data_IF_109613384363
#
_entry.id   IF_109613384363
#
_cell.length_a   1.000
_cell.length_b   1.000
_cell.length_c   1.000
_cell.angle_alpha   90.00
_cell.angle_beta   90.00
_cell.angle_gamma   90.00
#
_symmetry.space_group_name_H-M   'P 1'
#
loop_
_entity.id
_entity.type
_entity.pdbx_description
1 polymer ?
#
# COMPACT_ATOMS: atom_id res chain seq x y z
N UNK A 1 10.23 -1.96 17.23
CA UNK A 1 9.72 -1.16 15.98
C UNK A 1 9.59 0.08 15.85
N UNK A 2 9.89 1.25 15.48
CA UNK A 2 9.85 3.13 16.03
C UNK A 2 8.52 3.34 15.83
N UNK A 3 7.72 3.86 16.25
CA UNK A 3 6.49 5.29 16.18
C UNK A 3 7.07 6.54 15.81
N UNK A 4 6.89 6.97 14.62
CA UNK A 4 7.36 7.58 14.51
C UNK A 4 6.03 9.05 14.01
N UNK A 5 6.80 10.24 14.38
CA UNK A 5 5.69 11.53 14.30
C UNK A 5 5.76 12.25 13.14
N UNK A 6 4.61 12.59 12.28
CA UNK A 6 4.97 13.45 12.30
C UNK A 6 3.95 14.49 11.99
N UNK A 7 4.12 16.04 12.72
CA UNK A 7 3.26 16.39 13.66
C UNK A 7 2.40 16.16 14.56
N UNK A 8 0.99 16.03 14.13
CA UNK A 8 0.32 15.75 15.38
C UNK A 8 -0.25 14.04 15.31
N UNK A 9 0.60 12.71 14.04
CA UNK A 9 0.23 12.23 13.81
C UNK A 9 0.97 11.27 13.75
N UNK A 10 0.96 9.97 14.59
CA UNK A 10 1.69 8.92 14.81
C UNK A 10 1.76 8.04 13.92
N UNK A 11 3.01 7.20 13.26
CA UNK A 11 3.26 6.52 12.46
C UNK A 11 3.52 5.46 12.95
N UNK A 12 3.08 4.06 12.46
CA UNK A 12 4.10 2.62 12.82
C UNK A 12 4.31 2.01 11.47
N UNK A 13 5.16 1.56 11.28
CA UNK A 13 5.14 0.43 10.02
C UNK A 13 5.07 -1.26 10.82
N UNK A 14 4.44 -1.69 10.25
CA UNK A 14 4.31 -3.47 10.12
C UNK A 14 4.57 -3.99 9.32
N UNK A 15 6.07 -4.54 9.19
CA UNK A 15 7.26 -5.15 8.46
C UNK A 15 6.09 -6.78 8.26
N UNK A 16 6.09 -7.19 6.87
CA UNK A 16 5.63 -8.63 7.13
C UNK A 16 6.84 -9.64 6.44
N UNK A 17 7.58 -9.11 5.43
CA UNK A 17 8.62 -9.96 4.56
C UNK A 17 8.84 -8.93 3.05
N UNK A 18 9.57 -9.10 2.78
CA UNK A 18 10.41 -8.54 1.02
C UNK A 18 11.08 -9.56 0.18
N UNK A 19 10.86 -9.16 -0.67
CA UNK A 19 12.02 -9.89 -1.97
C UNK A 19 12.76 -9.48 -2.33
N UNK A 20 13.65 -9.37 -3.17
CA UNK A 20 14.64 -9.23 -4.08
C UNK A 20 13.52 -8.86 -5.68
N UNK A 21 14.48 -7.72 -6.46
CA UNK A 21 13.74 -7.50 -7.81
C UNK A 21 14.84 -6.58 -8.34
N UNK A 22 14.84 -7.16 -9.49
CA UNK A 22 16.07 -6.49 -10.77
C UNK A 22 15.55 -5.02 -11.27
N UNK A 23 15.65 -4.07 -11.09
CA UNK A 23 15.71 -3.00 -11.46
C UNK A 23 14.87 -2.87 -13.28
N UNK A 24 15.81 -3.35 -14.13
CA UNK A 24 15.08 -3.98 -15.26
C UNK A 24 13.20 -4.20 -15.19
N UNK A 25 12.65 -4.68 -14.24
CA UNK A 25 11.60 -5.05 -14.37
C UNK A 25 10.62 -3.99 -14.43
N UNK A 26 10.88 -2.67 -13.39
CA UNK A 26 10.42 -1.71 -13.85
C UNK A 26 10.48 -0.98 -15.05
N UNK A 27 11.50 -1.58 -16.69
CA UNK A 27 11.32 -1.19 -17.72
C UNK A 27 12.81 -0.77 -17.92
N UNK A 28 12.55 0.37 -18.85
CA UNK A 28 14.40 0.36 -19.68
C UNK A 28 15.05 1.45 -18.20
N UNK A 29 15.28 1.23 -17.62
CA UNK A 29 16.07 1.95 -16.17
C UNK A 29 17.52 2.12 -16.73
N UNK A 30 18.52 2.12 -17.53
CA UNK A 30 19.57 2.09 -17.62
C UNK A 30 20.11 3.71 -17.81
N UNK A 31 19.48 4.22 -18.40
CA UNK A 31 19.69 5.91 -18.10
C UNK A 31 19.40 6.49 -17.55
N UNK A 32 18.32 6.17 -16.51
CA UNK A 32 17.50 6.57 -14.93
C UNK A 32 18.97 6.50 -14.19
N UNK A 33 19.42 5.04 -13.95
CA UNK A 33 20.47 4.61 -12.93
C UNK A 33 21.77 5.19 -13.21
N UNK A 34 22.05 5.72 -14.43
CA UNK A 34 22.96 6.50 -14.92
C UNK A 34 23.03 8.09 -14.02
N UNK A 35 21.81 8.51 -14.58
CA UNK A 35 21.30 10.05 -13.77
C UNK A 35 21.33 10.15 -12.42
N UNK A 36 20.74 8.93 -11.63
CA UNK A 36 20.38 8.90 -9.99
C UNK A 36 20.98 7.91 -9.46
N UNK A 37 22.13 7.26 -9.98
CA UNK A 37 23.50 6.99 -9.19
C UNK A 37 23.67 7.22 -7.69
N UNK A 38 23.45 8.45 -7.64
CA UNK A 38 23.97 9.21 -6.29
C UNK A 38 23.28 8.70 -5.28
N UNK A 39 21.95 8.84 -5.49
CA UNK A 39 20.88 9.32 -4.52
C UNK A 39 20.29 7.53 -4.44
N UNK A 40 20.12 6.57 -5.64
CA UNK A 40 20.00 5.55 -5.65
C UNK A 40 20.14 4.41 -5.12
N UNK A 41 21.71 4.64 -5.22
CA UNK A 41 22.82 3.40 -4.29
C UNK A 41 22.98 4.01 -3.14
N UNK A 42 23.58 3.53 -2.31
CA UNK A 42 22.81 2.12 -1.83
C UNK A 42 21.69 1.93 -1.17
N UNK A 43 20.90 2.60 -1.29
CA UNK A 43 19.67 3.05 -0.40
C UNK A 43 18.48 2.10 -0.88
N UNK A 44 18.10 2.22 -2.13
CA UNK A 44 17.22 1.55 -3.35
C UNK A 44 17.46 1.13 -4.32
N UNK A 45 18.58 0.39 -4.45
CA UNK A 45 19.29 -0.59 -5.14
C UNK A 45 20.94 -0.93 -4.33
N UNK A 46 20.65 -2.64 -4.46
CA UNK A 46 22.11 -2.51 -4.65
C UNK A 46 23.30 -2.45 -5.52
N UNK A 47 24.47 -1.89 -5.19
CA UNK A 47 25.54 -1.38 -6.33
C UNK A 47 26.08 -2.83 -6.94
N UNK A 48 25.62 -3.70 -6.65
CA UNK A 48 26.62 -5.11 -7.24
C UNK A 48 26.04 -6.10 -7.81
N UNK A 49 24.45 -6.01 -8.25
CA UNK A 49 23.46 -6.59 -8.85
C UNK A 49 22.07 -5.81 -9.73
N UNK A 50 22.05 -4.57 -8.99
CA UNK A 50 20.82 -3.41 -9.52
C UNK A 50 19.74 -4.17 -8.86
N UNK A 51 19.69 -4.72 -7.74
CA UNK A 51 18.40 -5.20 -7.03
C UNK A 51 18.24 -4.59 -5.99
N UNK A 52 16.52 -4.31 -6.33
CA UNK A 52 16.10 -3.45 -5.44
C UNK A 52 15.58 -4.61 -3.94
N UNK A 53 15.08 -3.89 -3.09
CA UNK A 53 13.98 -4.84 -2.07
C UNK A 53 12.50 -3.44 -1.97
N UNK A 54 11.94 -4.88 -2.47
CA UNK A 54 10.26 -4.86 -2.57
C UNK A 54 9.70 -5.60 -1.06
N UNK A 55 9.15 -4.31 -0.21
CA UNK A 55 8.33 -4.82 0.82
C UNK A 55 6.93 -5.31 0.79
N UNK A 56 6.85 -5.92 1.71
CA UNK A 56 5.52 -6.09 1.94
C UNK A 56 5.00 -5.92 3.82
N UNK A 57 4.18 -4.27 3.52
CA UNK A 57 4.54 -4.51 4.37
C UNK A 57 2.87 -3.00 5.43
N UNK A 58 2.61 -3.02 6.32
CA UNK A 58 1.13 -2.06 6.40
C UNK A 58 1.58 -0.89 7.39
N UNK A 59 0.62 0.06 7.33
CA UNK A 59 0.99 1.30 7.64
C UNK A 59 -0.27 1.19 9.38
N UNK A 60 -0.09 1.62 10.37
CA UNK A 60 -0.85 2.27 11.47
C UNK A 60 -0.68 3.64 11.33
N UNK A 61 -1.83 4.53 11.70
CA UNK A 61 -1.81 5.77 11.65
C UNK A 61 -2.45 6.21 12.71
N UNK A 62 -2.11 7.16 13.43
CA UNK A 62 -3.14 7.54 14.86
C UNK A 62 -3.37 8.55 15.01
N UNK A 63 -4.76 9.66 14.08
CA UNK A 63 -4.81 10.46 13.93
C UNK A 63 -5.79 11.30 15.26
N UNK A 64 -5.34 12.04 16.28
CA UNK A 64 -6.13 12.26 17.61
C UNK A 64 -6.86 11.05 18.06
N UNK A 65 -6.59 10.01 18.36
CA UNK A 65 -6.75 8.71 18.89
C UNK A 65 -7.54 8.24 17.93
N UNK A 66 -7.55 8.16 16.77
CA UNK A 66 -8.51 7.31 15.81
C UNK A 66 -7.22 6.36 15.11
N UNK A 67 -7.26 5.70 15.20
CA UNK A 67 -6.08 4.36 14.64
C UNK A 67 -7.14 3.50 13.61
N UNK A 68 -6.01 4.02 12.23
CA UNK A 68 -6.23 2.88 11.02
C UNK A 68 -4.96 2.09 10.43
N UNK A 69 -5.17 0.74 10.47
CA UNK A 69 -4.57 0.27 9.92
C UNK A 69 -4.92 0.78 8.16
N UNK A 70 -3.55 0.45 7.45
CA UNK A 70 -3.50 0.81 5.87
C UNK A 70 -3.20 -0.27 5.28
N UNK A 71 -3.22 -1.47 4.11
CA UNK A 71 -2.93 -2.15 3.34
C UNK A 71 -2.44 -3.16 4.20
N UNK A 72 -3.48 -4.06 5.28
CA UNK A 72 -2.74 -5.29 5.93
C UNK A 72 -2.46 -6.50 5.29
N UNK A 73 -1.50 -6.11 4.69
CA UNK A 73 0.01 -7.48 3.84
C UNK A 73 -1.14 -8.36 3.23
N UNK A 74 0.12 -9.87 3.19
CA UNK A 74 -0.51 -11.21 2.85
C UNK A 74 -1.12 -11.87 3.54
N UNK A 75 -0.98 -12.31 4.75
CA UNK A 75 -1.49 -12.83 6.05
C UNK A 75 -1.17 -13.87 5.71
N UNK A 76 -1.43 -14.93 7.37
CA UNK A 76 -0.60 -16.31 6.89
C UNK A 76 -1.71 -17.32 6.88
N UNK A 77 -1.06 -18.37 6.37
CA UNK A 77 -1.82 -19.71 5.70
C UNK A 77 -2.30 -19.53 4.79
N UNK A 78 -2.32 -18.68 3.68
CA UNK A 78 -3.55 -18.48 2.78
C UNK A 78 -2.53 -19.36 1.44
N UNK A 79 -3.50 -19.79 0.39
CA UNK A 79 -3.15 -20.22 -0.53
C UNK A 79 -3.06 -19.26 -1.88
N UNK A 80 -1.85 -18.98 -2.24
CA UNK A 80 -1.51 -17.96 -3.04
C UNK A 80 -0.35 -18.93 -4.13
N UNK A 81 -0.63 -19.97 -4.60
CA UNK A 81 0.73 -21.22 -5.65
C UNK A 81 1.10 -20.25 -6.49
N UNK A 82 0.25 -18.93 -7.21
CA UNK A 82 0.68 -17.90 -8.60
C UNK A 82 2.00 -17.19 -7.68
N UNK A 83 1.78 -16.81 -6.48
CA UNK A 83 3.38 -16.12 -5.65
C UNK A 83 3.67 -16.94 -4.48
N UNK A 84 4.79 -17.74 -5.31
CA UNK A 84 5.47 -18.58 -3.66
C UNK A 84 6.06 -17.74 -2.56
N UNK A 85 6.32 -16.26 -3.23
CA UNK A 85 7.24 -15.93 -1.61
C UNK A 85 5.84 -15.50 -0.64
N UNK A 86 4.60 -15.33 -0.98
CA UNK A 86 3.40 -15.54 -0.53
C UNK A 86 2.43 -16.58 0.42
N UNK A 87 2.95 -17.67 -0.58
CA UNK A 87 1.89 -18.85 -0.22
C UNK A 87 2.51 -19.60 1.40
N UNK A 88 1.31 -19.56 1.59
CA UNK A 88 1.47 -20.25 2.94
C UNK A 88 2.32 -19.57 4.12
N UNK A 89 2.46 -18.48 3.82
CA UNK A 89 3.32 -17.46 5.00
C UNK A 89 2.81 -18.22 6.72
N UNK A 90 3.90 -18.24 7.67
CA UNK A 90 3.54 -18.41 8.82
C UNK A 90 4.59 -17.29 9.96
N UNK A 91 4.42 -16.22 9.57
CA UNK A 91 5.32 -14.78 10.61
C UNK A 91 4.93 -14.66 11.41
N UNK A 92 5.42 -14.06 12.19
CA UNK A 92 4.97 -13.41 13.31
C UNK A 92 4.85 -12.02 13.26
N UNK A 93 3.46 -11.56 12.57
CA UNK A 93 2.98 -10.38 11.92
C UNK A 93 2.15 -9.71 13.25
N UNK A 94 1.23 -10.71 13.95
CA UNK A 94 0.21 -9.84 15.08
C UNK A 94 1.27 -9.25 16.04
N UNK A 95 2.38 -10.31 16.76
CA UNK A 95 3.55 -9.80 17.53
C UNK A 95 4.12 -8.94 17.10
N UNK A 96 4.84 -8.63 15.54
CA UNK A 96 5.08 -7.28 14.98
C UNK A 96 4.05 -6.38 14.93
N UNK A 97 2.69 -6.39 15.04
CA UNK A 97 1.43 -5.37 15.32
C UNK A 97 1.90 -4.56 16.33
N UNK A 98 1.61 -5.83 17.45
CA UNK A 98 1.30 -5.79 19.04
C UNK A 98 2.89 -4.67 19.76
N UNK A 99 4.24 -5.19 18.82
CA UNK A 99 5.25 -4.47 19.23
C UNK A 99 4.95 -3.15 18.91
N UNK A 100 4.35 -2.37 17.98
CA UNK A 100 3.83 -0.89 17.99
C UNK A 100 3.76 -0.53 19.37
N UNK A 101 2.75 -0.92 19.49
CA UNK A 101 2.18 -0.43 20.86
C UNK A 101 0.38 -0.75 20.90
N UNK A 102 0.13 -0.92 19.47
CA UNK A 102 -1.44 -1.14 19.52
C UNK A 102 -1.65 -2.08 19.74
N UNK A 103 -2.96 -2.58 19.72
CA UNK A 103 -3.67 -4.18 19.58
C UNK A 103 -4.84 -4.41 18.33
N UNK A 104 -4.55 -5.33 18.09
CA UNK A 104 -6.22 -5.47 16.95
C UNK A 104 -7.65 -4.69 17.83
N UNK A 105 -7.32 -4.78 18.73
CA UNK A 105 -9.06 -4.44 18.88
C UNK A 105 -8.66 -3.13 19.62
N UNK A 106 -8.24 -2.39 19.68
CA UNK A 106 -7.36 -0.53 19.55
C UNK A 106 -7.71 -0.32 18.05
N UNK A 107 -7.94 -0.91 17.00
CA UNK A 107 -8.04 -0.54 15.55
C UNK A 107 -9.34 0.29 15.16
N UNK A 108 -9.60 1.34 15.42
CA UNK A 108 -11.20 1.50 15.15
C UNK A 108 -11.57 2.18 13.55
N UNK A 109 -10.45 2.02 12.29
CA UNK A 109 -10.75 1.81 11.06
C UNK A 109 -9.43 0.83 10.06
N UNK A 110 -10.31 0.06 9.04
CA UNK A 110 -8.54 -0.54 7.93
C UNK A 110 -9.66 0.05 6.77
N UNK A 111 -8.47 0.42 6.04
CA UNK A 111 -8.47 0.75 4.83
C UNK A 111 -7.72 -0.10 4.06
N UNK A 112 -8.36 -0.73 2.63
CA UNK A 112 -7.56 -1.19 1.71
C UNK A 112 -7.76 0.06 0.90
N UNK A 113 -6.10 -0.05 0.18
CA UNK A 113 -5.86 1.04 -1.03
C UNK A 113 -6.44 0.15 -2.37
N UNK A 114 -6.83 -1.07 -2.49
CA UNK A 114 -6.98 -1.96 -3.35
C UNK A 114 -7.33 -3.82 -2.61
N UNK A 115 -7.48 -4.30 -3.31
CA UNK A 115 -7.72 -5.79 -2.83
C UNK A 115 -7.14 -6.79 -3.73
N UNK A 116 -5.40 -6.48 -4.01
CA UNK A 116 -4.82 -7.72 -3.96
C UNK A 116 -4.07 -8.59 -2.90
N UNK A 117 -3.64 -9.78 -2.96
CA UNK A 117 -3.36 -10.45 -2.22
C UNK A 117 -2.76 -10.11 -1.19
N UNK A 118 -1.81 -8.82 -1.59
CA UNK A 118 -0.80 -8.46 -0.61
C UNK A 118 -1.08 -7.14 0.09
N UNK A 119 -2.29 -6.86 -0.22
CA UNK A 119 -2.56 -5.52 1.03
C UNK A 119 -3.93 -5.79 1.75
N UNK A 120 -4.74 -6.82 1.62
CA UNK A 120 -5.57 -7.16 2.04
C UNK A 120 -6.08 -8.60 2.91
N UNK A 121 -4.84 -9.20 2.87
CA UNK A 121 -4.32 -10.76 3.61
C UNK A 121 -5.13 -10.64 5.48
N UNK A 122 -4.22 -9.83 6.25
CA UNK A 122 -3.93 -9.44 7.55
C UNK A 122 -5.85 -9.22 7.64
N UNK A 123 -6.70 -8.79 6.94
CA UNK A 123 -7.96 -8.61 6.99
C UNK A 123 -8.73 -9.49 7.99
N UNK A 124 -8.10 -10.61 7.99
CA UNK A 124 -8.64 -11.64 7.98
C UNK A 124 -7.60 -12.89 8.91
N UNK A 125 -8.30 -13.79 9.97
CA UNK A 125 -6.82 -14.56 10.38
C UNK A 125 -7.65 -16.03 10.75
N UNK A 126 -7.02 -16.92 10.55
CA UNK A 126 -7.32 -18.32 11.21
C UNK A 126 -8.26 -18.65 12.74
N UNK A 127 -8.75 -18.59 13.05
CA UNK A 127 -9.40 -19.61 14.28
C UNK A 127 -9.87 -20.60 14.66
N UNK A 128 -9.71 -21.60 15.04
CA UNK A 128 -10.30 -22.68 14.69
C UNK A 128 -10.86 -23.20 13.32
N UNK A 129 -9.64 -22.76 12.22
CA UNK A 129 -9.57 -23.82 10.93
C UNK A 129 -11.00 -22.40 10.05
N UNK A 130 -11.27 -21.61 10.80
CA UNK A 130 -12.13 -20.31 9.68
C UNK A 130 -11.61 -19.35 9.89
N UNK A 131 -11.54 -18.32 8.97
CA UNK A 131 -11.10 -17.09 8.65
C UNK A 131 -12.33 -15.96 9.48
N UNK A 132 -11.75 -15.04 10.10
CA UNK A 132 -12.78 -14.27 11.34
C UNK A 132 -11.88 -12.35 11.01
N UNK A 133 -12.37 -12.06 11.19
CA UNK A 133 -12.13 -10.76 11.09
C UNK A 133 -10.85 -10.54 12.16
N UNK A 134 -9.36 -9.66 11.69
CA UNK A 134 -8.65 -9.70 12.53
C UNK A 134 -8.50 -8.81 13.55
N UNK A 135 -9.13 -7.14 13.17
CA UNK A 135 -9.41 -6.41 13.93
C UNK A 135 -11.08 -6.41 14.18
N UNK A 136 -11.67 -6.78 15.57
CA UNK A 136 -12.74 -6.98 15.85
C UNK A 136 -13.75 -6.09 15.77
N UNK A 137 -12.86 -4.75 16.31
CA UNK A 137 -13.62 -3.12 16.28
C UNK A 137 -13.50 -2.56 15.50
N UNK A 138 -13.04 -2.56 14.50
CA UNK A 138 -12.87 -1.48 13.15
C UNK A 138 -13.77 -2.10 12.31
N UNK A 139 -14.13 -1.00 11.41
CA UNK A 139 -14.63 -0.66 10.19
C UNK A 139 -13.87 -0.61 9.05
N UNK A 140 -13.71 -2.17 8.11
CA UNK A 140 -13.14 -1.95 7.13
C UNK A 140 -13.85 -1.26 6.38
N UNK A 141 -12.91 -0.57 5.37
CA UNK A 141 -13.62 0.53 4.33
C UNK A 141 -12.77 -0.50 3.22
N UNK A 142 -13.74 -0.75 2.41
CA UNK A 142 -13.63 -1.28 0.70
C UNK A 142 -13.92 -0.43 -0.20
N UNK A 143 -13.52 0.10 -0.98
CA UNK A 143 -14.03 0.75 -2.61
C UNK A 143 -15.06 -0.38 -3.31
N UNK A 144 -16.00 0.39 -3.74
CA UNK A 144 -17.01 -0.39 -4.50
C UNK A 144 -16.55 -0.78 -5.50
N UNK A 145 -15.30 -0.53 -6.41
CA UNK A 145 -15.63 -0.47 -7.53
C UNK A 145 -14.08 -2.25 -7.28
N UNK A 146 -13.18 -2.09 -6.42
CA UNK A 146 -12.58 -2.62 -5.73
C UNK A 146 -13.37 -4.16 -5.57
N UNK A 147 -14.40 -4.47 -4.93
CA UNK A 147 -15.43 -5.04 -4.27
C UNK A 147 -15.94 -5.97 -5.49
N UNK A 148 -16.73 -5.27 -6.94
CA UNK A 148 -17.10 -5.55 -8.23
C UNK A 148 -16.12 -6.45 -9.06
N UNK A 149 -14.62 -5.79 -8.95
CA UNK A 149 -13.88 -6.43 -9.38
C UNK A 149 -13.62 -7.80 -8.85
N UNK A 150 -13.07 -8.01 -8.05
CA UNK A 150 -12.87 -9.09 -7.03
C UNK A 150 -13.85 -10.21 -6.49
N UNK A 151 -15.13 -9.74 -6.70
CA UNK A 151 -15.94 -10.43 -5.95
C UNK A 151 -16.47 -11.82 -6.97
N UNK A 152 -16.33 -13.16 -6.85
CA UNK A 152 -16.14 -14.22 -7.58
C UNK A 152 -17.39 -13.98 -7.91
N UNK A 153 -18.86 -13.88 -7.29
CA UNK A 153 -20.14 -13.82 -7.28
C UNK A 153 -20.66 -11.97 -8.38
N UNK A 154 -19.66 -11.83 -8.53
CA UNK A 154 -20.24 -10.41 -9.48
C UNK A 154 -20.20 -10.82 -10.99
N UNK A 155 -21.15 -10.21 -11.63
CA UNK A 155 -21.53 -10.50 -13.12
C UNK A 155 -20.18 -9.95 -13.62
N UNK A 156 -19.06 -10.59 -14.33
CA UNK A 156 -18.20 -10.67 -15.29
C UNK A 156 -16.88 -10.50 -14.81
N UNK A 157 -17.04 -10.93 -13.66
CA UNK A 157 -15.83 -11.33 -12.93
C UNK A 157 -14.67 -12.12 -13.46
N UNK A 158 -13.59 -11.80 -13.42
CA UNK A 158 -12.59 -12.83 -14.16
C UNK A 158 -11.35 -13.37 -13.21
N UNK A 159 -11.46 -14.20 -12.81
CA UNK A 159 -9.98 -14.80 -12.04
C UNK A 159 -8.74 -14.49 -12.65
N UNK A 160 -7.97 -14.28 -11.88
CA UNK A 160 -6.73 -13.80 -12.11
C UNK A 160 -5.46 -15.12 -11.10
N UNK A 161 -4.65 -15.65 -11.29
CA UNK A 161 -3.98 -16.65 -10.68
C UNK A 161 -3.30 -15.85 -9.58
N UNK A 162 -2.78 -14.78 -9.64
CA UNK A 162 -2.49 -13.69 -8.26
C UNK A 162 -3.02 -13.65 -7.50
N UNK A 163 -4.41 -13.66 -7.86
CA UNK A 163 -5.70 -12.77 -6.63
C UNK A 163 -6.48 -14.11 -6.39
N UNK A 164 -6.32 -15.30 -6.52
CA UNK A 164 -7.31 -16.20 -6.49
C UNK A 164 -7.78 -16.36 -4.86
N UNK A 165 -8.51 -16.71 -4.88
CA UNK A 165 -9.18 -17.21 -3.13
C UNK A 165 -9.11 -15.55 -2.21
N UNK A 166 -8.80 -14.53 -2.60
CA UNK A 166 -8.40 -13.60 -1.78
C UNK A 166 -9.92 -12.84 -1.80
N UNK A 167 -10.84 -12.94 -2.20
CA UNK A 167 -12.52 -12.64 -1.74
C UNK A 167 -12.90 -13.45 -0.65
N UNK A 168 -12.74 -14.81 -0.74
CA UNK A 168 -13.87 -15.58 0.17
C UNK A 168 -12.42 -15.62 1.10
N UNK A 169 -11.10 -15.62 1.69
CA UNK A 169 -10.20 -15.53 2.69
C UNK A 169 -10.38 -14.36 3.30
N UNK A 170 -10.05 -13.42 2.47
CA UNK A 170 -10.06 -12.10 3.32
C UNK A 170 -10.93 -10.82 3.19
N UNK A 171 -11.92 -10.75 2.23
CA UNK A 171 -13.17 -10.02 2.15
C UNK A 171 -14.83 -10.16 2.39
N UNK A 172 -14.92 -11.31 2.23
CA UNK A 172 -16.31 -12.27 2.21
C UNK A 172 -16.34 -12.10 3.77
N UNK A 173 -15.42 -12.63 4.83
CA UNK A 173 -15.59 -13.16 6.20
C UNK A 173 -16.09 -11.51 6.88
N UNK A 174 -15.51 -10.80 6.63
CA UNK A 174 -15.26 -9.06 6.68
C UNK A 174 -16.74 -8.44 6.75
N UNK A 175 -17.43 -8.79 5.42
CA UNK A 175 -18.23 -8.69 4.91
C UNK A 175 -19.72 -9.35 5.75
N UNK A 176 -19.58 -10.73 5.96
CA UNK A 176 -20.14 -12.29 6.94
C UNK A 176 -19.90 -11.61 8.22
N UNK A 177 -19.26 -11.25 8.63
CA UNK A 177 -19.21 -10.08 10.43
C UNK A 177 -19.75 -9.04 10.54
N UNK A 178 -20.60 -8.04 9.26
CA UNK A 178 -21.02 -6.94 8.97
C UNK A 178 -20.44 -5.87 9.27
N UNK A 179 -19.07 -6.11 9.54
CA UNK A 179 -17.81 -4.89 9.42
C UNK A 179 -17.42 -4.07 8.38
N UNK A 180 -17.67 -4.64 7.31
CA UNK A 180 -17.81 -4.19 6.33
C UNK A 180 -18.26 -2.57 5.95
N UNK A 181 -17.53 -1.32 5.37
CA UNK A 181 -18.31 -0.35 4.29
C UNK A 181 -17.71 -0.24 3.39
N UNK A 182 -18.87 -0.68 2.08
CA UNK A 182 -18.96 -0.40 0.77
C UNK A 182 -18.71 0.84 0.63
N UNK A 183 -17.48 1.94 0.05
CA UNK A 183 -17.97 2.82 0.13
C UNK A 183 -17.35 3.48 -1.61
N UNK A 184 -17.54 4.87 -1.73
CA UNK A 184 -16.93 5.21 -3.13
C UNK A 184 -15.73 5.45 -3.20
N UNK A 185 -14.97 6.11 -3.61
CA UNK A 185 -13.65 5.87 -4.55
C UNK A 185 -13.24 7.46 -3.99
N UNK A 186 -14.22 8.25 -3.26
CA UNK A 186 -13.95 9.92 -3.06
C UNK A 186 -14.52 10.08 -1.29
N UNK A 187 -14.31 8.78 -0.36
CA UNK A 187 -14.66 8.72 0.94
C UNK A 187 -14.26 9.57 1.77
N UNK A 188 -14.84 10.17 2.80
CA UNK A 188 -14.44 10.83 4.03
C UNK A 188 -14.22 9.34 5.39
N UNK A 189 -13.64 8.79 5.61
CA UNK A 189 -13.45 8.34 6.70
C UNK A 189 -13.85 8.63 7.90
N UNK A 190 -13.02 9.83 8.56
CA UNK A 190 -12.97 10.54 9.70
C UNK A 190 -12.31 12.40 9.17
N UNK A 191 -12.44 13.35 10.12
CA UNK A 191 -12.30 14.50 9.54
C UNK A 191 -11.04 14.32 9.44
N UNK A 192 -10.64 14.76 7.96
CA UNK A 192 -8.97 15.45 7.83
C UNK A 192 -8.42 13.84 7.16
N UNK A 193 -9.23 12.69 7.07
CA UNK A 193 -8.93 11.23 6.46
C UNK A 193 -9.95 11.17 5.66
N UNK A 194 -9.25 11.10 3.97
CA UNK A 194 -10.15 11.25 2.47
C UNK A 194 -9.53 10.07 2.21
N UNK A 195 -10.34 9.19 1.78
CA UNK A 195 -10.02 8.33 0.12
C UNK A 195 -9.97 9.21 -1.03
N UNK A 196 -9.67 8.76 -1.77
CA UNK A 196 -9.23 9.35 -3.10
C UNK A 196 -8.91 8.59 -4.20
N UNK A 197 -9.57 8.34 -5.61
CA UNK A 197 -9.09 8.01 -6.69
C UNK A 197 -7.78 7.59 -7.07
N UNK A 198 -7.32 6.74 -7.39
CA UNK A 198 -5.74 6.79 -7.90
C UNK A 198 -6.03 5.85 -8.94
N UNK A 199 -7.06 5.17 -9.61
CA UNK A 199 -7.33 4.29 -10.36
C UNK A 199 -5.97 3.92 -11.78
N UNK A 200 -6.04 2.98 -12.05
CA UNK A 200 -4.80 2.55 -13.10
C UNK A 200 -4.06 0.83 -12.91
N UNK A 201 -3.81 1.22 -11.53
CA UNK A 201 -3.17 -0.13 -10.79
C UNK A 201 -4.32 -1.38 -11.13
N UNK A 202 -5.22 -0.81 -10.10
CA UNK A 202 -6.48 -1.77 -10.20
C UNK A 202 -7.93 -0.73 -10.63
N UNK A 203 -8.63 -1.27 -10.76
CA UNK A 203 -9.88 -0.68 -11.07
C UNK A 203 -10.37 0.37 -10.20
N UNK A 204 -10.13 -0.25 -9.16
CA UNK A 204 -10.52 0.49 -7.89
C UNK A 204 -9.52 1.35 -6.99
N UNK A 205 -8.36 1.28 -7.31
CA UNK A 205 -7.40 1.62 -6.46
C UNK A 205 -7.47 3.22 -6.08
N UNK A 206 -7.03 3.16 -5.35
CA UNK A 206 -7.44 4.60 -4.16
C UNK A 206 -6.26 4.74 -3.18
N UNK A 207 -6.14 5.82 -2.97
CA UNK A 207 -5.36 6.12 -2.15
C UNK A 207 -5.52 7.04 -1.11
N UNK A 208 -5.07 7.09 -0.04
CA UNK A 208 -5.97 7.80 1.56
C UNK A 208 -4.76 9.03 2.07
N UNK A 209 -5.52 10.46 1.41
CA UNK A 209 -4.89 11.13 2.40
C UNK A 209 -5.27 11.72 3.44
N UNK A 210 -4.25 12.30 4.48
CA UNK A 210 -4.52 12.87 5.82
C UNK A 210 -4.01 14.18 5.33
N UNK A 211 -5.09 15.15 6.33
CA UNK A 211 -5.08 16.64 6.23
C UNK A 211 -5.57 17.03 7.74
N UNK A 212 -4.17 17.19 8.57
CA UNK A 212 -4.77 16.99 9.99
C UNK A 212 -3.86 18.62 10.60
N UNK A 213 -4.24 19.21 10.97
CA UNK A 213 -3.69 20.53 11.76
C UNK A 213 -2.28 20.67 10.53
N UNK A 214 -2.36 20.98 9.81
CA UNK A 214 -1.09 21.39 8.54
C UNK A 214 -0.29 20.80 8.03
N UNK A 215 -0.34 19.31 8.96
CA UNK A 215 0.38 18.05 8.28
C UNK A 215 -0.37 17.27 7.13
N UNK A 216 0.09 16.90 6.62
CA UNK A 216 -0.81 16.25 5.18
C UNK A 216 0.17 15.31 4.85
N UNK A 217 -0.67 13.94 4.71
CA UNK A 217 0.05 12.66 4.32
C UNK A 217 -0.68 12.25 2.92
N UNK A 218 0.44 11.09 2.20
CA UNK A 218 -0.01 10.80 1.41
C UNK A 218 0.15 8.83 1.60
N UNK A 219 -0.92 8.10 1.48
CA UNK A 219 -0.52 6.54 1.23
C UNK A 219 -1.09 5.85 0.20
N UNK A 220 -0.01 5.78 -0.27
CA UNK A 220 -0.19 6.04 -2.05
C UNK A 220 -0.71 4.42 -2.38
N UNK A 221 -0.21 3.17 -1.85
CA UNK A 221 -0.51 1.79 -2.36
C UNK A 221 0.53 1.36 -3.55
N UNK A 222 -0.07 0.66 -4.35
CA UNK A 222 0.60 0.41 -5.16
C UNK A 222 0.66 1.40 -6.86
N UNK A 223 0.07 2.57 -6.50
CA UNK A 223 0.28 3.76 -8.07
C UNK A 223 2.20 3.35 -7.85
N UNK A 224 3.22 3.50 -6.34
CA UNK A 224 4.45 3.27 -6.57
C UNK A 224 5.13 2.03 -6.37
N UNK A 225 5.68 1.19 -6.67
CA UNK A 225 6.53 0.48 -6.53
C UNK A 225 7.77 0.74 -6.02
N UNK A 226 8.99 1.83 -6.85
CA UNK A 226 9.85 2.07 -6.26
C UNK A 226 10.24 3.08 -6.89
N UNK A 227 11.21 4.46 -6.18
CA UNK A 227 11.11 6.27 -6.27
C UNK A 227 11.95 6.42 -7.27
N UNK A 228 12.15 5.13 -8.73
CA UNK A 228 12.88 5.90 -9.88
C UNK A 228 11.10 6.11 -10.49
N UNK A 229 10.02 5.82 -10.48
CA UNK A 229 8.46 5.89 -10.86
C UNK A 229 8.10 7.43 -10.45
N UNK A 230 8.97 7.56 -9.68
CA UNK A 230 8.68 9.11 -9.33
C UNK A 230 9.88 9.86 -10.46
N UNK A 231 10.81 9.70 -10.57
CA UNK A 231 11.47 10.41 -11.61
C UNK A 231 11.29 10.15 -13.14
N UNK A 232 10.23 8.94 -13.27
CA UNK A 232 10.34 8.59 -14.71
C UNK A 232 8.61 8.11 -14.25
N UNK A 233 7.70 8.47 -14.37
CA UNK A 233 6.42 7.88 -14.17
C UNK A 233 5.27 6.93 -15.49
N UNK A 234 6.48 6.81 -16.55
CA UNK A 234 6.31 5.76 -17.32
C UNK A 234 6.75 4.48 -16.71
N UNK A 235 7.83 4.34 -15.80
CA UNK A 235 8.15 3.11 -15.38
C UNK A 235 7.28 2.31 -14.76
N UNK A 236 6.79 1.39 -15.02
CA UNK A 236 6.00 0.00 -14.51
C UNK A 236 6.86 -1.23 -14.06
N UNK A 237 6.43 -1.90 -12.94
CA UNK A 237 6.85 -2.61 -12.70
C UNK A 237 5.93 -4.26 -13.09
N UNK A 238 4.95 -3.91 -13.74
CA UNK A 238 3.46 -4.50 -14.05
C UNK A 238 2.62 -4.84 -12.96
N UNK A 239 1.52 -5.85 -13.77
CA UNK A 239 0.66 -5.75 -13.16
C UNK A 239 -0.43 -5.06 -13.07
N UNK A 240 -0.28 -3.44 -13.75
CA UNK A 240 -1.09 -2.77 -13.85
C UNK A 240 -2.65 -3.15 -14.68
N UNK A 241 -3.67 -2.80 -14.11
CA UNK A 241 -5.25 -3.39 -15.04
C UNK A 241 -5.37 -1.99 -16.35
N UNK A 242 -4.84 -1.18 -16.19
CA UNK A 242 -4.67 0.16 -17.25
C UNK A 242 -3.54 0.70 -16.70
N UNK A 243 -2.45 0.54 -17.61
CA UNK A 243 -1.19 1.20 -17.44
C UNK A 243 -0.90 2.47 -17.87
N UNK A 244 -1.89 2.98 -18.68
CA UNK A 244 -1.94 3.97 -19.28
C UNK A 244 -2.48 5.01 -18.39
N UNK A 245 -3.46 4.82 -17.78
CA UNK A 245 -4.30 4.86 -16.55
C UNK A 245 -3.46 5.23 -15.04
N UNK A 246 -2.60 4.45 -14.86
CA UNK A 246 -1.53 4.17 -14.01
C UNK A 246 -0.45 4.91 -14.23
N UNK A 247 -0.43 5.71 -15.70
CA UNK A 247 0.94 6.46 -15.76
C UNK A 247 0.23 8.14 -15.22
N UNK A 248 -1.01 8.41 -15.77
CA UNK A 248 -1.83 9.92 -15.76
C UNK A 248 -1.64 10.12 -14.61
N UNK A 249 -1.63 8.93 -13.98
CA UNK A 249 -2.01 8.90 -11.76
C UNK A 249 -0.99 9.30 -10.99
N UNK A 250 0.07 8.34 -11.76
CA UNK A 250 1.55 8.59 -10.89
C UNK A 250 1.44 10.12 -11.01
N UNK A 251 1.79 10.63 -12.49
CA UNK A 251 1.50 12.01 -13.15
C UNK A 251 1.22 13.19 -12.27
N UNK A 252 -0.38 12.96 -11.96
CA UNK A 252 -0.88 13.64 -11.05
C UNK A 252 -0.81 13.28 -9.68
N UNK A 253 -0.51 12.73 -9.26
CA UNK A 253 -0.11 12.61 -7.44
C UNK A 253 1.31 13.24 -7.85
N UNK A 254 2.31 13.12 -8.43
CA UNK A 254 3.19 13.37 -8.40
C UNK A 254 3.37 14.89 -8.00
N UNK A 255 2.76 15.25 -9.20
CA UNK A 255 2.14 17.04 -9.38
C UNK A 255 1.51 17.64 -8.04
N UNK A 256 0.36 17.04 -7.64
CA UNK A 256 -0.23 17.09 -6.61
C UNK A 256 0.62 17.43 -4.76
N UNK A 257 1.25 16.05 -4.71
CA UNK A 257 1.95 15.93 -3.94
C UNK A 257 3.32 16.76 -3.76
N UNK A 258 3.50 17.47 -4.69
CA UNK A 258 5.07 18.14 -4.69
C UNK A 258 4.39 19.50 -4.28
N UNK A 259 3.22 20.17 -5.27
CA UNK A 259 2.78 21.33 -4.99
C UNK A 259 2.21 21.62 -3.30
N UNK A 260 1.32 20.79 -2.57
CA UNK A 260 1.41 20.47 -1.27
C UNK A 260 2.24 20.35 -0.57
N UNK A 261 3.35 20.10 -1.46
CA UNK A 261 4.76 19.73 0.18
C UNK A 261 4.68 18.30 1.16
N UNK A 262 3.56 17.89 0.49
CA UNK A 262 3.14 16.96 1.58
C UNK A 262 4.52 15.50 1.16
N UNK A 263 3.63 15.06 2.52
CA UNK A 263 4.69 13.49 2.79
C UNK A 263 4.03 12.32 1.78
N UNK A 264 4.93 11.37 1.32
CA UNK A 264 4.47 10.68 0.50
C UNK A 264 5.04 9.12 1.21
N UNK A 265 4.33 8.37 1.13
CA UNK A 265 3.95 6.90 1.86
C UNK A 265 3.89 6.18 1.32
N UNK A 266 4.55 5.40 0.24
CA UNK A 266 4.06 4.50 -0.77
C UNK A 266 4.02 2.70 -0.07
N UNK A 267 3.67 1.50 -0.44
CA UNK A 267 3.31 0.74 0.24
C UNK A 267 4.59 -0.26 -0.31
N UNK A 268 5.59 -0.23 -0.70
CA UNK A 268 6.64 -1.27 -0.56
C UNK A 268 8.26 -1.21 -1.00
N UNK A 269 8.32 0.43 -0.86
CA UNK A 269 9.31 1.17 -0.93
C UNK A 269 10.08 0.91 0.29
N UNK A 270 11.32 0.22 0.10
CA UNK A 270 13.01 0.05 1.06
C UNK A 270 13.23 1.12 1.87
N UNK A 271 13.73 1.32 3.10
CA UNK A 271 13.79 1.91 3.93
C UNK A 271 14.57 3.31 3.25
N UNK A 272 14.45 4.43 4.02
CA UNK A 272 13.22 4.88 4.88
C UNK A 272 11.83 5.11 4.89
N UNK A 273 11.18 4.00 3.34
CA UNK A 273 10.16 3.47 3.23
C UNK A 273 8.82 5.20 3.25
N UNK A 274 9.44 6.24 3.19
CA UNK A 274 8.77 7.24 3.24
C UNK A 274 9.38 8.60 2.79
N UNK A 275 8.97 9.92 2.51
CA UNK A 275 9.79 10.90 1.82
C UNK A 275 8.67 11.98 1.22
N UNK A 276 9.45 12.79 0.48
CA UNK A 276 8.64 14.19 -0.17
C UNK A 276 8.58 13.70 -1.34
N UNK A 277 7.98 14.77 -2.46
CA UNK A 277 8.15 14.67 -3.98
C UNK A 277 8.64 16.26 -4.07
N UNK A 278 9.43 16.16 -4.48
CA UNK A 278 9.82 17.64 -4.61
C UNK A 278 9.76 18.01 -6.59
N UNK A 279 9.49 19.26 -6.87
CA UNK A 279 9.74 19.38 -8.37
C UNK A 279 11.32 19.40 -8.87
N UNK A 280 11.55 18.64 -10.11
CA UNK A 280 12.68 18.80 -10.52
C UNK A 280 12.90 19.36 -11.89
N UNK A 281 13.82 19.70 -12.87
CA UNK A 281 14.68 20.87 -13.80
C UNK A 281 13.13 19.76 -14.77
N UNK A 282 13.01 20.85 -15.91
CA UNK A 282 12.30 19.65 -17.07
C UNK A 282 11.01 18.74 -16.78
N UNK A 283 10.39 19.86 -15.77
CA UNK A 283 9.09 19.07 -15.21
C UNK A 283 9.20 17.69 -14.86
N UNK A 284 9.85 17.53 -14.46
CA UNK A 284 10.60 15.72 -14.14
C UNK A 284 10.24 16.00 -11.96
N UNK A 285 9.71 14.96 -11.90
CA UNK A 285 9.98 14.58 -10.39
C UNK A 285 11.15 13.90 -10.01
N UNK A 286 11.35 14.65 -7.89
CA UNK A 286 12.14 13.80 -7.50
C UNK A 286 11.79 12.83 -6.52
N UNK A 287 11.92 11.98 -5.37
CA UNK A 287 12.00 11.44 -4.30
C UNK A 287 12.65 11.69 -3.29
N UNK A 288 12.82 12.52 -2.43
CA UNK A 288 13.45 13.05 -0.98
C UNK A 288 12.86 12.20 -0.07
N UNK A 289 13.81 11.13 0.39
CA UNK A 289 13.75 10.17 1.29
C UNK A 289 13.56 10.89 2.61
N UNK A 290 12.59 10.92 3.81
CA UNK A 290 12.66 10.90 5.20
C UNK A 290 14.44 10.93 6.03
N UNK A 291 14.87 11.70 6.63
CA UNK A 291 16.03 11.96 7.00
C UNK A 291 15.46 11.33 8.28
N UNK A 292 16.26 10.17 8.85
CA UNK A 292 16.41 9.77 10.50
C UNK A 292 16.95 10.37 11.19
#
# INVERSE_FOLDING_TARGET
>A
MRLIRIGDISIARVWESSIRLPLSQLGPVDELIACHRDWLYPRFADLSDDMFEFNWQSWIIDVDGFVIVIDPCAGNGRERPAIQPLHRLDLPWLERFSATGYTPERVDAVFCTHLHCDHCGWNTRQIDGRWVPTFPNARYYFVDAEVRRWDPDAPGYREVDYNANVFDDSIRPVLEAGLAAIVPADHMIAPGVRIQPAHGHSDGHCVLRVDYRGTRLWFTGDAFHHPLQVSDTALNLGGDDDPALAIATRERLCSTIASEGSYFIPAHFAAPHAGRIIGAQEGRFRFVPLGY
#
